data_IF_059689893150
#
_entry.id   IF_059689893150
#
_cell.length_a   1.000
_cell.length_b   1.000
_cell.length_c   1.000
_cell.angle_alpha   90.00
_cell.angle_beta   90.00
_cell.angle_gamma   90.00
#
_symmetry.space_group_name_H-M   'P 1'
#
loop_
_entity.id
_entity.type
_entity.pdbx_description
1 polymer ?
#
# COMPACT_ATOMS: atom_id res chain seq x y z
N UNK A 1 -18.56 4.41 -11.67
CA UNK A 1 -19.17 5.00 -10.80
C UNK A 1 -18.81 6.70 -10.77
N UNK A 2 -19.83 7.57 -10.67
CA UNK A 2 -19.30 8.68 -10.63
C UNK A 2 -18.91 9.29 -9.32
N UNK A 3 -17.96 10.53 -8.87
CA UNK A 3 -17.55 11.06 -7.46
C UNK A 3 -18.66 12.11 -7.67
N UNK A 4 -19.46 12.82 -6.52
CA UNK A 4 -20.29 13.76 -6.59
C UNK A 4 -19.17 14.80 -5.53
N UNK A 5 -18.01 14.28 -4.60
CA UNK A 5 -17.38 14.63 -4.16
C UNK A 5 -17.01 14.19 -3.00
N UNK A 6 -15.95 14.47 -2.31
CA UNK A 6 -15.25 13.35 -1.22
C UNK A 6 -15.21 14.73 0.27
N UNK A 7 -15.38 14.25 1.09
CA UNK A 7 -15.95 14.85 2.91
C UNK A 7 -16.17 15.67 3.18
N UNK A 8 -17.45 16.48 2.01
CA UNK A 8 -18.32 17.03 1.91
C UNK A 8 -19.39 16.98 3.34
N UNK A 9 -18.81 18.70 4.21
CA UNK A 9 -19.03 18.68 5.51
C UNK A 9 -20.25 19.38 5.69
N UNK A 10 -21.23 19.35 6.14
CA UNK A 10 -22.62 20.23 6.77
C UNK A 10 -22.16 21.22 7.39
N UNK A 11 -21.11 21.36 8.28
CA UNK A 11 -20.69 21.56 9.56
C UNK A 11 -19.13 21.87 9.88
N UNK A 12 -18.82 23.37 8.33
CA UNK A 12 -17.57 23.18 8.57
C UNK A 12 -17.72 24.80 9.74
N UNK A 13 -16.87 24.64 11.17
CA UNK A 13 -17.05 25.35 11.77
C UNK A 13 -16.07 26.43 10.83
N UNK A 14 -16.85 27.96 10.82
CA UNK A 14 -16.98 29.04 9.53
C UNK A 14 -17.23 28.95 8.20
N UNK A 15 -18.08 27.84 7.70
CA UNK A 15 -18.58 27.86 6.63
C UNK A 15 -19.81 28.85 6.73
N UNK A 16 -19.99 29.62 5.71
CA UNK A 16 -20.68 30.46 5.08
C UNK A 16 -21.99 29.63 4.71
N UNK A 17 -22.63 28.82 5.05
CA UNK A 17 -23.59 27.68 4.08
C UNK A 17 -23.95 27.03 5.32
N UNK A 18 -25.39 26.66 5.31
CA UNK A 18 -26.40 25.73 5.80
C UNK A 18 -26.39 24.15 5.14
N UNK A 19 -26.65 23.55 6.21
CA UNK A 19 -26.57 21.62 5.81
C UNK A 19 -27.36 21.20 4.43
N UNK A 20 -28.54 22.63 4.75
CA UNK A 20 -30.02 22.60 3.37
C UNK A 20 -29.44 23.58 2.19
N UNK A 21 -28.45 24.26 2.21
CA UNK A 21 -27.90 25.28 0.77
C UNK A 21 -27.12 23.59 0.42
N UNK A 22 -25.69 23.14 1.00
CA UNK A 22 -25.05 21.90 0.63
C UNK A 22 -25.86 20.64 0.30
N UNK A 23 -26.96 20.84 0.64
CA UNK A 23 -27.86 19.63 0.36
C UNK A 23 -28.70 19.71 -0.82
N UNK A 24 -28.77 21.03 -0.71
CA UNK A 24 -29.52 21.50 -2.16
C UNK A 24 -28.21 21.76 -3.08
N UNK A 25 -26.56 21.95 -3.27
CA UNK A 25 -26.10 21.72 -4.13
C UNK A 25 -25.62 20.43 -4.55
N UNK A 26 -25.71 19.73 -4.04
CA UNK A 26 -25.12 18.05 -3.72
C UNK A 26 -26.71 17.57 -4.71
N UNK A 27 -27.48 17.60 -4.50
CA UNK A 27 -28.78 17.54 -5.55
C UNK A 27 -28.77 17.77 -6.65
N UNK A 28 -28.60 19.21 -6.85
CA UNK A 28 -28.29 19.71 -8.07
C UNK A 28 -27.17 18.92 -8.98
N UNK A 29 -26.17 19.14 -8.35
CA UNK A 29 -24.75 18.05 -9.44
C UNK A 29 -25.52 16.63 -9.70
N UNK A 30 -25.89 15.98 -8.40
CA UNK A 30 -26.32 14.42 -8.77
C UNK A 30 -27.34 14.55 -10.10
N UNK A 31 -28.29 15.55 -9.78
CA UNK A 31 -29.03 15.98 -11.34
C UNK A 31 -28.71 15.72 -12.49
N UNK A 32 -27.78 16.71 -12.31
CA UNK A 32 -26.61 16.79 -13.64
C UNK A 32 -25.93 15.78 -14.36
N UNK A 33 -25.30 15.03 -13.23
CA UNK A 33 -24.33 13.84 -13.94
C UNK A 33 -25.64 13.08 -14.16
N UNK A 34 -26.67 12.88 -13.39
CA UNK A 34 -27.69 11.32 -14.12
C UNK A 34 -28.30 12.07 -15.65
N UNK A 35 -28.73 12.84 -15.48
CA UNK A 35 -28.88 13.87 -17.18
C UNK A 35 -28.02 13.30 -17.83
N UNK A 36 -26.89 13.56 -17.83
CA UNK A 36 -25.73 13.50 -19.11
C UNK A 36 -24.81 12.08 -18.89
N UNK A 37 -25.20 11.12 -17.64
CA UNK A 37 -24.86 10.28 -17.91
C UNK A 37 -25.72 8.75 -16.93
N UNK A 38 -26.98 8.43 -17.04
CA UNK A 38 -28.28 7.69 -16.49
C UNK A 38 -27.25 6.41 -16.55
N UNK A 39 -26.59 5.51 -17.30
CA UNK A 39 -25.83 4.14 -17.00
C UNK A 39 -25.19 4.26 -15.52
N UNK A 40 -24.26 4.71 -15.06
CA UNK A 40 -23.41 4.84 -13.94
C UNK A 40 -24.11 5.14 -12.73
N UNK A 41 -24.13 4.89 -11.60
CA UNK A 41 -24.43 4.75 -10.64
C UNK A 41 -23.38 6.12 -10.08
N UNK A 42 -23.91 6.45 -8.89
CA UNK A 42 -23.20 7.75 -8.41
C UNK A 42 -22.98 7.86 -6.55
N UNK A 43 -21.75 8.78 -6.27
CA UNK A 43 -21.52 8.00 -4.77
C UNK A 43 -20.85 9.39 -4.69
N UNK A 44 -20.48 9.50 -2.60
CA UNK A 44 -20.03 10.25 -2.31
C UNK A 44 -19.35 9.84 -1.30
N UNK A 45 -18.03 10.14 -1.15
CA UNK A 45 -17.07 9.44 0.17
C UNK A 45 -17.55 10.58 1.59
N UNK A 46 -17.59 9.67 2.68
CA UNK A 46 -17.69 10.90 3.58
C UNK A 46 -16.97 10.23 5.04
N UNK A 47 -16.22 11.08 5.90
CA UNK A 47 -16.07 9.86 6.90
C UNK A 47 -16.74 9.95 7.79
N UNK A 48 -18.14 10.32 8.18
CA UNK A 48 -19.35 10.72 9.39
C UNK A 48 -20.32 10.34 8.57
N UNK A 49 -21.18 9.69 7.51
CA UNK A 49 -21.82 9.22 7.07
C UNK A 49 -23.53 8.92 7.29
N UNK A 50 -23.48 9.25 8.50
CA UNK A 50 -25.19 9.03 10.11
C UNK A 50 -24.95 10.69 10.20
N UNK A 51 -25.97 10.79 10.90
CA UNK A 51 -26.44 12.10 11.84
C UNK A 51 -26.59 12.88 10.81
N UNK A 52 -26.34 14.23 10.64
CA UNK A 52 -26.26 15.29 9.55
C UNK A 52 -25.44 15.28 8.54
N UNK A 53 -24.74 14.31 7.80
CA UNK A 53 -24.65 13.46 6.77
C UNK A 53 -25.38 12.68 6.15
N UNK A 54 -26.62 12.21 6.60
CA UNK A 54 -27.51 11.35 6.36
C UNK A 54 -28.28 11.68 5.32
N UNK A 55 -28.42 12.88 4.92
CA UNK A 55 -29.72 13.52 4.14
C UNK A 55 -28.34 13.16 2.96
N UNK A 56 -26.98 13.88 2.51
CA UNK A 56 -26.33 13.84 2.03
C UNK A 56 -26.05 12.57 1.15
N UNK A 57 -25.89 11.27 2.46
CA UNK A 57 -25.81 9.95 1.74
C UNK A 57 -27.41 9.38 1.07
N UNK A 58 -28.00 10.27 1.42
CA UNK A 58 -29.52 9.76 0.05
C UNK A 58 -29.22 10.11 -0.72
N UNK A 59 -29.03 10.83 -1.14
CA UNK A 59 -28.95 11.40 -2.50
C UNK A 59 -27.96 10.72 -3.58
N UNK A 60 -27.20 9.97 -3.33
CA UNK A 60 -26.44 8.97 -4.39
C UNK A 60 -26.56 7.59 -3.87
N UNK A 61 -26.22 7.03 -5.41
CA UNK A 61 -26.65 5.58 -5.20
C UNK A 61 -26.08 4.73 -4.45
N UNK A 62 -24.74 4.75 -4.53
CA UNK A 62 -23.91 3.87 -3.68
C UNK A 62 -23.35 4.71 -2.44
N UNK A 63 -23.12 4.51 -1.21
CA UNK A 63 -22.62 5.25 0.07
C UNK A 63 -20.91 5.00 0.50
N UNK A 64 -20.13 5.93 0.02
CA UNK A 64 -19.10 5.93 0.31
C UNK A 64 -17.99 6.11 2.05
N UNK A 65 -17.84 5.18 2.08
CA UNK A 65 -17.60 5.58 3.91
C UNK A 65 -15.74 5.95 4.28
N UNK A 66 -15.49 6.80 4.80
CA UNK A 66 -14.04 7.53 4.52
C UNK A 66 -13.58 6.38 5.81
N UNK A 67 -12.66 5.95 6.01
CA UNK A 67 -12.12 5.22 7.39
C UNK A 67 -12.64 4.47 8.39
N UNK A 68 -13.81 4.63 8.59
CA UNK A 68 -14.23 3.84 9.03
C UNK A 68 -15.31 2.57 8.91
N UNK A 69 -13.91 1.54 8.84
CA UNK A 69 -13.87 0.16 8.13
C UNK A 69 -15.12 -0.39 9.14
N UNK A 70 -15.08 0.51 10.63
CA UNK A 70 -16.64 -0.39 11.77
C UNK A 70 -17.25 -0.23 11.51
N UNK A 71 -18.08 0.56 10.83
CA UNK A 71 -18.85 1.62 10.50
C UNK A 71 -19.59 0.98 9.18
N UNK A 72 -19.68 -0.27 9.23
CA UNK A 72 -20.51 -1.42 8.72
C UNK A 72 -21.97 -1.66 8.82
N UNK A 73 -22.13 -1.02 10.10
CA UNK A 73 -23.39 -0.70 10.78
C UNK A 73 -24.01 0.59 10.52
N UNK A 74 -23.79 1.12 9.74
CA UNK A 74 -24.58 2.21 8.96
C UNK A 74 -25.42 1.66 8.33
N UNK A 75 -27.12 2.03 8.81
CA UNK A 75 -27.93 1.55 8.67
C UNK A 75 -28.24 2.52 6.80
N UNK A 76 -28.23 1.77 5.82
CA UNK A 76 -28.68 2.34 4.42
C UNK A 76 -29.47 0.96 3.77
N UNK A 77 -30.39 1.51 3.03
CA UNK A 77 -30.63 0.38 1.91
C UNK A 77 -30.11 0.01 0.67
N UNK A 78 -28.89 0.82 0.49
CA UNK A 78 -28.14 1.16 -0.36
C UNK A 78 -26.48 0.40 -0.33
N UNK A 79 -26.03 -0.02 -1.24
CA UNK A 79 -24.68 -0.41 -1.65
C UNK A 79 -23.69 0.63 -0.47
N UNK A 80 -22.57 -0.42 -0.09
CA UNK A 80 -21.99 0.78 0.75
C UNK A 80 -20.11 0.12 0.23
N UNK A 81 -19.14 1.02 0.11
CA UNK A 81 -17.93 0.97 0.15
C UNK A 81 -17.05 1.69 0.86
N UNK A 82 -15.53 1.79 1.36
CA UNK A 82 -15.21 2.13 1.54
C UNK A 82 -14.51 3.19 0.74
N UNK A 83 -14.69 4.57 0.56
CA UNK A 83 -14.14 5.41 -0.66
C UNK A 83 -12.82 5.73 -0.35
N UNK A 84 -12.72 5.78 0.96
CA UNK A 84 -10.91 6.07 1.32
C UNK A 84 -10.61 5.00 3.01
N UNK A 85 -9.73 4.77 2.88
CA UNK A 85 -9.82 3.25 3.83
C UNK A 85 -7.87 3.49 3.91
N UNK A 86 -8.00 3.01 5.21
CA UNK A 86 -6.40 2.43 5.71
C UNK A 86 -6.19 3.92 6.16
N UNK A 87 -5.22 4.40 5.26
CA UNK A 87 -3.61 5.09 5.93
C UNK A 87 -2.84 4.54 7.07
N UNK A 88 -2.62 3.44 6.33
CA UNK A 88 -0.99 2.99 7.68
C UNK A 88 -0.19 3.62 7.01
N UNK A 89 1.10 3.53 7.91
CA UNK A 89 2.57 4.30 7.64
C UNK A 89 3.98 3.35 7.63
N UNK A 90 4.49 3.15 6.49
CA UNK A 90 5.13 2.47 6.39
C UNK A 90 6.54 3.54 4.94
N UNK A 91 7.56 3.06 5.17
CA UNK A 91 8.53 3.37 4.52
C UNK A 91 9.46 2.47 3.81
N UNK A 92 9.63 2.06 2.76
CA UNK A 92 10.62 0.79 1.62
C UNK A 92 11.43 0.96 2.47
N UNK A 93 11.78 -0.66 2.91
CA UNK A 93 13.19 -1.19 3.35
C UNK A 93 13.58 -0.80 4.46
N UNK A 94 12.64 -0.41 5.10
CA UNK A 94 12.86 0.25 6.76
C UNK A 94 12.54 -1.19 8.08
N UNK A 95 12.88 -1.65 8.83
CA UNK A 95 12.46 -2.41 9.51
C UNK A 95 12.31 -2.15 10.82
N UNK A 96 12.48 -1.00 11.87
CA UNK A 96 12.59 -0.59 12.76
C UNK A 96 12.43 1.06 12.70
N UNK A 97 11.89 2.10 13.95
CA UNK A 97 11.01 3.04 13.19
C UNK A 97 12.67 4.05 13.70
N UNK A 98 12.98 5.16 12.52
CA UNK A 98 14.13 5.19 12.38
C UNK A 98 13.82 7.08 12.46
N UNK A 99 13.87 7.24 13.57
CA UNK A 99 13.90 9.00 14.26
C UNK A 99 14.56 9.93 13.39
N UNK A 100 15.88 9.23 12.86
CA UNK A 100 16.70 10.67 12.61
C UNK A 100 16.44 10.53 11.31
N UNK A 101 16.11 9.77 10.11
CA UNK A 101 14.97 9.71 8.99
C UNK A 101 13.80 9.72 8.64
N UNK A 102 13.06 10.12 10.12
CA UNK A 102 11.73 10.21 10.03
C UNK A 102 11.00 9.08 9.17
N UNK A 103 11.79 8.00 9.50
CA UNK A 103 10.94 6.52 8.83
C UNK A 103 10.33 6.05 9.48
N UNK A 104 9.11 5.20 8.79
CA UNK A 104 8.26 3.99 9.48
C UNK A 104 8.45 2.53 9.07
N UNK A 105 8.51 1.54 9.98
CA UNK A 105 8.77 0.17 9.44
C UNK A 105 8.17 -0.24 8.22
N UNK A 106 8.24 -1.27 7.47
CA UNK A 106 7.66 -1.72 6.43
C UNK A 106 6.61 -2.53 6.81
N UNK A 107 6.66 -2.87 8.54
CA UNK A 107 5.36 -4.05 8.71
C UNK A 107 3.96 -3.02 8.47
N UNK A 108 3.09 -3.85 8.61
CA UNK A 108 1.92 -3.64 9.02
C UNK A 108 1.75 -3.47 9.76
N UNK A 109 2.11 -2.01 10.88
CA UNK A 109 1.58 -2.52 12.50
C UNK A 109 1.65 -0.72 12.85
N UNK A 110 1.52 0.07 12.20
CA UNK A 110 1.52 1.56 12.10
C UNK A 110 0.15 2.33 11.47
N UNK A 111 -0.35 2.96 12.08
CA UNK A 111 -1.62 4.18 11.19
C UNK A 111 -1.61 4.92 12.43
N UNK A 112 -2.02 6.01 11.30
CA UNK A 112 -2.49 7.52 11.81
C UNK A 112 -3.72 7.43 13.14
N UNK A 113 -4.11 7.96 13.64
CA UNK A 113 -5.02 7.34 14.79
C UNK A 113 -6.95 7.62 14.37
N UNK A 114 -6.74 8.27 13.27
CA UNK A 114 -7.94 8.18 12.41
C UNK A 114 -7.98 6.67 11.35
N UNK A 115 -6.62 6.39 11.03
CA UNK A 115 -6.97 4.83 10.12
C UNK A 115 -6.99 3.78 10.91
N UNK A 116 -6.54 3.03 9.75
CA UNK A 116 -6.30 1.53 10.51
C UNK A 116 -4.84 1.18 9.87
N UNK A 117 -4.71 -0.12 10.13
CA UNK A 117 -3.65 -0.84 9.27
C UNK A 117 -4.16 -1.68 8.18
N UNK A 118 -3.54 -1.75 6.82
CA UNK A 118 -3.61 -2.28 5.97
C UNK A 118 -4.48 -3.86 5.74
N UNK A 119 -3.78 -4.49 6.72
CA UNK A 119 -4.77 -6.26 6.98
C UNK A 119 -5.65 -5.56 8.20
N UNK A 120 -6.12 -4.87 8.86
CA UNK A 120 -7.29 -4.64 9.59
C UNK A 120 -8.26 -3.71 9.07
N UNK A 121 -8.03 -2.88 8.14
CA UNK A 121 -9.01 -2.37 6.74
C UNK A 121 -9.42 -3.77 5.87
N UNK A 122 -8.34 -4.87 5.17
CA UNK A 122 -8.79 -5.81 4.65
C UNK A 122 -9.88 -6.99 5.15
N UNK A 123 -9.33 -7.43 6.39
CA UNK A 123 -10.11 -8.56 7.24
C UNK A 123 -11.48 -7.79 7.63
N UNK A 124 -11.37 -6.31 7.56
CA UNK A 124 -12.89 -5.59 8.26
C UNK A 124 -13.79 -5.74 6.97
N UNK A 125 -13.83 -5.43 5.42
CA UNK A 125 -13.97 -5.65 4.35
C UNK A 125 -14.42 -6.75 3.99
N UNK A 126 -13.66 -7.78 4.08
CA UNK A 126 -13.55 -9.08 3.87
C UNK A 126 -14.82 -9.72 4.57
N UNK A 127 -15.08 -9.45 5.80
CA UNK A 127 -16.19 -10.19 6.48
C UNK A 127 -17.09 -9.49 6.71
N UNK A 128 -17.50 -8.10 5.98
CA UNK A 128 -19.19 -7.67 5.52
C UNK A 128 -19.70 -7.95 4.23
N UNK A 129 -20.53 -8.81 4.75
CA UNK A 129 -21.67 -9.23 3.66
C UNK A 129 -22.14 -7.79 2.61
N UNK A 130 -22.02 -6.52 3.36
CA UNK A 130 -22.75 -5.68 2.61
C UNK A 130 -21.73 -4.69 1.81
N UNK A 131 -20.65 -5.18 2.36
CA UNK A 131 -19.42 -4.18 1.35
C UNK A 131 -19.00 -4.44 0.11
N UNK A 132 -18.98 -3.62 -0.72
CA UNK A 132 -18.65 -4.05 -1.95
C UNK A 132 -17.09 -3.91 -2.23
N UNK A 133 -16.36 -3.64 -1.89
CA UNK A 133 -14.94 -3.39 -1.19
C UNK A 133 -14.34 -1.87 -0.82
N UNK A 134 -13.23 -2.05 -0.71
CA UNK A 134 -12.97 -0.43 -0.56
C UNK A 134 -11.46 -0.02 -1.69
N UNK A 135 -11.05 1.56 -1.46
CA UNK A 135 -9.84 2.04 -2.16
C UNK A 135 -9.14 2.50 -1.02
N UNK A 136 -7.87 2.10 -0.89
CA UNK A 136 -7.14 2.76 -0.05
C UNK A 136 -6.72 4.09 0.01
N UNK A 137 -6.57 4.53 0.87
CA UNK A 137 -5.27 5.67 0.96
C UNK A 137 -4.01 5.25 1.74
N UNK A 138 -3.13 5.66 0.23
CA UNK A 138 -3.10 5.43 -0.73
C UNK A 138 -2.27 4.90 -1.43
N UNK A 139 -2.51 4.77 -2.72
CA UNK A 139 -1.77 3.73 -3.66
C UNK A 139 -0.63 4.38 -4.02
N UNK A 140 -0.11 5.60 -3.48
CA UNK A 140 1.05 6.48 -3.83
C UNK A 140 1.60 6.84 -2.90
N UNK A 141 3.20 7.36 -2.52
CA UNK A 141 3.55 7.88 -1.33
C UNK A 141 3.45 9.97 -2.31
N UNK A 142 2.89 11.35 -1.89
CA UNK A 142 3.28 11.60 -2.44
C UNK A 142 3.90 12.92 -1.77
N UNK A 143 4.40 14.23 -2.50
CA UNK A 143 5.08 15.46 -1.92
C UNK A 143 4.02 16.24 -1.38
N UNK A 144 3.86 16.09 0.24
CA UNK A 144 3.18 17.74 1.51
C UNK A 144 2.49 16.05 1.93
N UNK A 145 1.88 16.37 3.61
CA UNK A 145 1.44 15.60 4.16
C UNK A 145 1.98 14.53 5.23
N UNK A 146 3.34 15.31 5.94
CA UNK A 146 4.34 14.25 5.95
C UNK A 146 3.96 13.97 7.65
N UNK A 147 2.98 13.10 7.79
CA UNK A 147 1.76 12.64 8.52
C UNK A 147 2.49 11.42 9.51
N UNK A 148 3.27 11.13 10.48
CA UNK A 148 2.88 11.95 11.71
C UNK A 148 3.74 13.29 12.25
N UNK A 149 5.16 13.21 11.46
CA UNK A 149 5.95 13.87 11.70
C UNK A 149 6.05 15.24 11.69
N UNK A 150 5.46 15.90 10.84
CA UNK A 150 4.70 17.26 9.96
C UNK A 150 5.89 18.15 10.89
N UNK A 151 7.19 17.31 10.22
CA UNK A 151 8.04 18.53 10.40
C UNK A 151 9.37 18.34 9.72
N UNK A 152 10.53 18.93 8.97
CA UNK A 152 11.77 18.58 8.24
C UNK A 152 12.93 17.58 9.01
N UNK A 153 12.95 16.54 8.31
CA UNK A 153 13.14 16.63 6.64
C UNK A 153 11.81 15.76 6.11
N UNK A 154 11.08 15.35 7.01
CA UNK A 154 9.87 15.04 6.16
C UNK A 154 9.04 15.72 5.25
N UNK A 155 8.94 15.16 4.24
CA UNK A 155 8.13 16.06 3.04
C UNK A 155 7.66 15.19 2.39
N UNK A 156 7.45 14.01 2.45
CA UNK A 156 6.14 13.59 1.72
C UNK A 156 5.16 12.46 2.50
N UNK A 157 4.10 12.17 2.10
CA UNK A 157 3.50 11.00 2.96
C UNK A 157 4.03 10.08 3.16
N UNK A 158 3.57 8.94 3.96
CA UNK A 158 4.04 7.55 3.94
C UNK A 158 2.80 6.35 3.71
N UNK A 159 1.90 6.90 3.68
CA UNK A 159 0.51 6.26 3.12
C UNK A 159 0.56 5.36 1.94
N UNK A 160 1.54 5.71 0.96
CA UNK A 160 1.35 4.68 -0.65
C UNK A 160 2.23 3.31 -0.06
N UNK A 161 1.25 2.65 -1.05
CA UNK A 161 1.74 1.25 -0.93
C UNK A 161 2.70 1.04 -1.85
N UNK A 162 3.01 2.43 -2.79
CA UNK A 162 4.12 2.38 -3.55
C UNK A 162 4.61 3.60 -2.76
N UNK A 163 5.93 3.78 -3.05
CA UNK A 163 6.62 5.14 -3.15
C UNK A 163 6.71 6.09 -4.00
N UNK A 164 7.01 7.63 -3.48
CA UNK A 164 7.00 8.52 -4.58
C UNK A 164 7.83 8.73 -5.79
N UNK A 165 8.92 6.92 -5.68
CA UNK A 165 9.88 6.73 -6.78
C UNK A 165 8.73 5.83 -7.80
N UNK A 166 7.69 4.84 -7.49
CA UNK A 166 7.41 3.82 -8.02
C UNK A 166 7.22 2.61 -7.73
N UNK A 167 8.15 2.43 -6.34
CA UNK A 167 8.82 1.14 -5.93
C UNK A 167 7.83 0.63 -4.83
N UNK A 168 7.47 -0.48 -5.30
CA UNK A 168 6.50 -1.14 -3.94
C UNK A 168 6.98 -1.12 -2.88
N UNK A 169 5.98 -0.83 -2.02
CA UNK A 169 6.60 -1.40 -0.20
C UNK A 169 6.17 -3.35 0.25
N UNK A 170 6.64 -3.38 1.50
CA UNK A 170 6.22 -4.43 1.19
C UNK A 170 4.53 -4.78 1.70
N UNK A 171 3.85 -3.89 2.21
CA UNK A 171 2.69 -3.53 1.99
C UNK A 171 2.29 -4.17 0.71
N UNK A 172 2.31 -3.48 -0.50
CA UNK A 172 1.87 -3.88 -2.03
C UNK A 172 1.45 -4.86 -2.36
N UNK A 173 2.59 -6.38 -1.43
CA UNK A 173 2.51 -7.84 -1.89
C UNK A 173 1.45 -8.07 -0.74
N UNK A 174 1.49 -7.65 0.34
CA UNK A 174 0.34 -7.81 1.56
C UNK A 174 -1.16 -7.57 0.62
N UNK A 175 -1.45 -6.94 -0.27
CA UNK A 175 -2.51 -6.26 -0.79
C UNK A 175 -2.60 -7.21 -2.33
N UNK A 176 -0.85 -7.56 -2.50
CA UNK A 176 -1.11 -8.44 -4.27
C UNK A 176 -1.73 -10.06 -3.72
N UNK A 177 -1.16 -10.37 -2.02
CA UNK A 177 -1.42 -11.87 -1.98
C UNK A 177 -3.14 -11.83 -1.89
N UNK A 178 -3.76 -10.62 -1.57
CA UNK A 178 -5.45 -10.43 -1.48
C UNK A 178 -6.20 -10.47 -2.35
N UNK A 179 -5.46 -9.54 -3.26
CA UNK A 179 -6.25 -9.47 -4.81
C UNK A 179 -5.80 -10.05 -5.80
N UNK A 180 -4.86 -10.74 -5.74
CA UNK A 180 -4.54 -11.39 -7.29
C UNK A 180 -4.66 -12.66 -7.14
N UNK A 181 -4.72 -13.14 -8.59
CA UNK A 181 -4.96 -14.75 -8.16
C UNK A 181 -3.91 -15.69 -8.49
N UNK A 182 -2.88 -14.53 -9.20
CA UNK A 182 -1.35 -15.45 -9.53
C UNK A 182 -0.67 -15.78 -8.00
N UNK A 183 -0.04 -17.26 -8.32
CA UNK A 183 0.85 -17.39 -7.40
C UNK A 183 1.87 -16.40 -6.73
N UNK A 184 1.85 -16.51 -5.03
CA UNK A 184 2.63 -15.44 -5.17
C UNK A 184 3.43 -15.81 -3.56
N UNK A 185 4.44 -15.52 -3.46
CA UNK A 185 5.03 -15.50 -1.94
C UNK A 185 6.30 -14.14 -1.70
N UNK A 186 5.98 -13.11 -0.70
CA UNK A 186 7.44 -12.12 -0.87
C UNK A 186 7.45 -11.89 0.51
N UNK A 187 8.80 -12.33 0.35
CA UNK A 187 9.67 -12.15 2.26
C UNK A 187 9.64 -10.53 2.33
N UNK A 188 9.63 -10.68 3.65
CA UNK A 188 10.45 -9.46 4.73
C UNK A 188 10.99 -9.47 6.00
N UNK A 189 12.12 -9.06 6.11
CA UNK A 189 12.59 -8.27 5.42
C UNK A 189 13.69 -8.14 4.89
N UNK A 190 14.37 -7.80 3.74
CA UNK A 190 15.66 -7.89 3.25
C UNK A 190 16.28 -8.73 4.15
N UNK A 191 17.40 -9.88 3.61
CA UNK A 191 18.20 -10.33 4.73
C UNK A 191 19.72 -9.95 4.73
N UNK A 192 20.03 -9.12 4.97
CA UNK A 192 21.10 -8.29 5.11
C UNK A 192 21.21 -7.74 6.71
N UNK A 193 21.79 -8.29 7.62
CA UNK A 193 21.71 -7.95 9.23
C UNK A 193 22.74 -7.95 9.98
N UNK A 194 23.45 -7.66 11.04
CA UNK A 194 24.17 -7.68 11.15
C UNK A 194 24.49 -8.68 12.37
N UNK A 195 23.46 -9.30 13.54
CA UNK A 195 23.38 -9.93 14.49
C UNK A 195 21.84 -10.19 14.55
N UNK A 196 21.37 -11.06 15.51
CA UNK A 196 20.10 -11.17 16.43
C UNK A 196 19.21 -12.23 16.04
N UNK A 197 18.12 -12.03 16.65
CA UNK A 197 16.31 -12.74 15.81
C UNK A 197 16.16 -11.47 15.17
N UNK A 198 15.47 -11.87 13.99
CA UNK A 198 14.59 -10.89 12.65
C UNK A 198 13.39 -11.63 12.75
N UNK A 199 12.04 -10.93 12.73
CA UNK A 199 11.02 -11.32 12.66
C UNK A 199 11.01 -11.14 11.30
N UNK A 200 10.64 -12.36 10.47
CA UNK A 200 10.64 -12.40 8.77
C UNK A 200 8.85 -12.89 8.99
N UNK A 201 8.26 -11.76 7.67
CA UNK A 201 6.94 -12.16 7.72
C UNK A 201 7.16 -12.44 6.18
N UNK A 202 6.06 -13.54 5.55
CA UNK A 202 5.73 -13.83 4.59
C UNK A 202 3.78 -13.32 4.13
N UNK A 203 4.30 -12.77 3.18
CA UNK A 203 2.78 -12.91 2.56
C UNK A 203 2.96 -13.43 1.02
N UNK A 204 1.59 -14.68 1.49
CA UNK A 204 1.46 -15.56 0.16
C UNK A 204 -0.12 -15.22 -0.10
N UNK A 205 -0.56 -15.77 -1.73
CA UNK A 205 -1.89 -16.48 -1.38
C UNK A 205 -1.35 -17.93 -2.51
N UNK A 206 -0.67 -18.23 -1.77
CA UNK A 206 -0.26 -20.09 -1.86
C UNK A 206 -1.83 -21.05 -0.65
N UNK A 207 -1.49 -22.20 -0.83
CA UNK A 207 -1.88 -22.79 -0.27
C UNK A 207 -1.28 -23.23 1.63
N UNK A 208 0.01 -23.16 0.77
CA UNK A 208 0.80 -23.42 1.97
C UNK A 208 2.13 -22.67 1.38
N UNK A 209 2.94 -22.28 2.77
CA UNK A 209 4.46 -21.76 2.24
C UNK A 209 5.44 -22.13 3.20
N UNK A 210 6.55 -22.35 2.63
CA UNK A 210 8.33 -22.84 3.22
C UNK A 210 8.98 -21.86 3.61
N UNK A 211 9.84 -22.05 4.81
CA UNK A 211 10.95 -20.58 4.90
C UNK A 211 12.52 -21.71 5.31
N UNK A 212 13.21 -21.15 4.46
CA UNK A 212 14.42 -21.59 4.58
C UNK A 212 15.97 -20.86 4.67
N UNK A 213 16.49 -21.14 5.60
CA UNK A 213 17.73 -20.42 5.39
C UNK A 213 18.82 -21.49 5.28
N UNK A 214 19.82 -20.97 4.23
CA UNK A 214 20.94 -21.48 4.11
C UNK A 214 20.50 -23.30 3.68
N UNK A 215 19.69 -23.62 2.90
CA UNK A 215 18.69 -25.06 2.57
C UNK A 215 18.86 -25.80 3.82
N UNK A 216 17.92 -25.27 4.88
CA UNK A 216 17.92 -25.57 6.26
C UNK A 216 15.92 -25.49 6.28
N UNK A 217 15.02 -26.22 6.60
CA UNK A 217 13.93 -25.53 6.73
C UNK A 217 13.60 -25.07 7.83
N UNK A 218 12.94 -24.43 8.34
CA UNK A 218 12.42 -23.14 9.27
C UNK A 218 10.91 -23.49 9.71
N UNK A 219 10.10 -24.74 8.56
CA UNK A 219 9.30 -25.55 9.28
C UNK A 219 8.30 -24.74 7.88
N UNK A 220 6.99 -24.96 7.72
CA UNK A 220 6.09 -24.94 6.49
C UNK A 220 4.50 -24.56 7.43
N UNK A 221 4.50 -23.60 7.24
CA UNK A 221 2.57 -23.09 7.44
C UNK A 221 1.67 -23.11 6.27
N UNK A 222 0.69 -23.38 6.60
CA UNK A 222 -0.52 -23.48 5.61
C UNK A 222 -1.56 -22.43 6.35
N UNK A 223 -2.26 -21.91 5.47
CA UNK A 223 -3.76 -21.06 5.37
C UNK A 223 -3.97 -20.88 6.56
N UNK A 224 -4.71 -21.39 7.50
CA UNK A 224 -4.87 -21.49 9.18
C UNK A 224 -3.92 -20.84 10.01
N UNK A 225 -2.71 -20.57 9.55
CA UNK A 225 -1.89 -20.52 10.26
C UNK A 225 -1.08 -18.71 10.24
N UNK A 226 -2.02 -18.50 9.49
CA UNK A 226 -1.81 -17.28 8.71
C UNK A 226 -2.14 -16.29 9.79
N UNK A 227 -1.29 -15.30 10.09
CA UNK A 227 -1.72 -14.20 11.37
C UNK A 227 -2.60 -12.99 11.03
N UNK A 228 -3.28 -12.62 11.92
CA UNK A 228 -4.40 -11.64 11.93
C UNK A 228 -3.80 -10.20 10.66
N UNK A 229 -2.37 -10.37 10.53
CA UNK A 229 -1.56 -9.10 9.86
C UNK A 229 -1.92 -9.75 8.15
N UNK A 230 -2.45 -10.79 7.82
CA UNK A 230 -1.78 -11.86 6.93
C UNK A 230 -1.04 -12.34 6.16
N UNK A 231 0.10 -12.26 7.35
CA UNK A 231 1.61 -12.94 7.54
C UNK A 231 1.13 -14.02 7.99
N UNK A 232 2.23 -14.92 7.43
CA UNK A 232 3.09 -16.32 8.06
C UNK A 232 4.34 -15.69 8.91
N UNK A 233 4.07 -15.91 10.17
CA UNK A 233 5.36 -14.87 10.78
C UNK A 233 6.41 -15.93 11.18
N UNK A 234 7.16 -15.63 11.30
CA UNK A 234 8.76 -16.68 11.76
C UNK A 234 9.35 -15.87 12.68
N UNK A 235 10.32 -16.22 13.59
CA UNK A 235 11.35 -15.56 14.10
C UNK A 235 12.62 -16.23 13.97
N UNK A 236 13.24 -15.76 13.57
CA UNK A 236 14.37 -16.33 13.01
C UNK A 236 15.99 -16.04 13.52
N UNK A 237 17.30 -16.44 13.83
CA UNK A 237 18.70 -16.12 14.38
C UNK A 237 19.20 -15.81 13.05
N UNK A 238 19.57 -14.98 13.06
CA UNK A 238 20.49 -14.21 11.85
C UNK A 238 21.18 -14.91 11.40
N UNK A 239 21.35 -15.42 10.39
CA UNK A 239 23.03 -16.30 9.90
C UNK A 239 23.34 -15.64 8.21
N UNK A 240 24.35 -14.97 7.72
CA UNK A 240 24.19 -15.02 6.37
C UNK A 240 23.94 -15.96 5.36
N UNK A 241 23.52 -15.52 4.24
CA UNK A 241 23.68 -16.73 3.11
C UNK A 241 22.01 -16.18 2.20
N UNK A 242 21.91 -17.10 2.44
CA UNK A 242 20.26 -17.21 1.43
C UNK A 242 19.44 -17.99 2.24
N UNK A 243 18.12 -16.79 2.15
CA UNK A 243 16.61 -17.16 3.00
C UNK A 243 15.67 -17.89 1.48
N UNK A 244 15.38 -18.59 1.40
CA UNK A 244 13.97 -19.02 0.63
C UNK A 244 12.88 -18.97 1.65
N UNK A 245 11.93 -18.50 0.45
CA UNK A 245 10.43 -18.56 1.03
C UNK A 245 9.71 -19.19 -0.28
N UNK A 246 9.33 -20.15 -0.21
CA UNK A 246 8.46 -21.42 -1.12
C UNK A 246 6.93 -21.06 -0.87
N UNK A 247 6.59 -21.06 -2.36
CA UNK A 247 4.62 -21.36 -1.95
C UNK A 247 4.38 -22.63 -2.49
N UNK A 248 3.51 -23.03 -2.01
CA UNK A 248 2.86 -24.62 -2.75
C UNK A 248 1.34 -23.93 -2.98
N UNK A 249 0.68 -25.00 -3.81
CA UNK A 249 -0.35 -25.34 -4.16
C UNK A 249 -1.04 -26.57 -3.11
N UNK A 250 -2.23 -26.97 -3.10
CA UNK A 250 -2.99 -27.77 -2.28
C UNK A 250 -2.68 -29.22 -2.47
N UNK A 251 -1.66 -29.11 -3.81
CA UNK A 251 -1.44 -30.48 -4.42
C UNK A 251 0.18 -31.14 -3.57
N UNK A 252 0.49 -29.85 -3.45
CA UNK A 252 2.33 -29.46 -2.39
C UNK A 252 3.20 -29.21 -3.62
N UNK A 253 3.04 -28.74 -4.72
CA UNK A 253 3.53 -28.72 -6.12
C UNK A 253 3.88 -27.22 -5.76
N UNK A 254 5.23 -27.07 -6.37
CA UNK A 254 6.36 -25.81 -6.02
C UNK A 254 5.67 -24.73 -7.07
N UNK A 255 4.99 -23.51 -7.06
CA UNK A 255 4.31 -22.51 -7.82
C UNK A 255 4.54 -21.36 -7.64
N UNK A 256 5.28 -20.82 -6.32
CA UNK A 256 6.05 -19.28 -6.14
C UNK A 256 6.94 -19.63 -5.21
N UNK A 257 8.24 -18.63 -5.40
CA UNK A 257 9.03 -18.73 -4.33
C UNK A 257 9.62 -16.79 -4.51
N UNK A 258 10.03 -16.88 -3.79
CA UNK A 258 11.34 -15.43 -3.28
C UNK A 258 12.45 -15.80 -2.22
N UNK A 259 13.31 -15.38 -2.73
CA UNK A 259 14.95 -15.46 -2.42
C UNK A 259 15.01 -13.92 -2.10
N UNK A 260 15.87 -13.96 -0.62
CA UNK A 260 16.64 -13.50 -0.06
C UNK A 260 18.31 -13.12 0.09
N UNK A 261 18.95 -12.34 -0.27
CA UNK A 261 20.72 -12.81 -0.10
C UNK A 261 21.02 -11.80 1.15
N UNK A 262 22.06 -12.70 1.51
CA UNK A 262 22.64 -11.10 2.48
C UNK A 262 23.99 -10.54 1.45
N UNK A 263 23.73 -9.32 1.48
CA UNK A 263 24.45 -8.53 0.73
C UNK A 263 26.19 -8.37 1.23
N UNK A 264 27.08 -8.41 0.45
CA UNK A 264 28.34 -7.93 0.72
C UNK A 264 28.47 -6.69 0.54
N UNK A 265 29.92 -6.06 0.95
CA UNK A 265 30.11 -4.48 0.82
C UNK A 265 29.65 -4.32 -0.86
N UNK A 266 29.19 -3.10 -0.70
CA UNK A 266 28.87 -2.32 -2.15
C UNK A 266 30.25 -2.18 -3.25
N UNK A 267 30.00 -2.53 -4.40
CA UNK A 267 30.67 -2.84 -4.80
C UNK A 267 30.62 -2.53 -7.04
N UNK A 268 29.07 -1.85 -7.03
CA UNK A 268 29.07 -2.13 -8.31
C UNK A 268 27.46 -1.31 -8.95
N UNK A 269 27.47 -0.27 -9.19
CA UNK A 269 25.81 0.31 -9.86
C UNK A 269 25.59 -0.80 -10.97
N UNK A 270 24.48 -0.95 -10.73
CA UNK A 270 23.94 -1.42 -11.85
C UNK A 270 22.38 -0.80 -12.40
N UNK A 271 22.49 0.08 -13.78
CA UNK A 271 21.39 0.45 -14.44
C UNK A 271 20.36 -0.39 -14.93
N UNK A 272 19.22 -0.35 -15.51
CA UNK A 272 17.92 -0.70 -15.79
C UNK A 272 16.97 0.24 -15.81
N UNK A 273 16.25 0.25 -17.25
CA UNK A 273 14.97 1.41 -17.56
C UNK A 273 14.26 0.56 -18.10
N UNK A 274 13.04 1.12 -17.66
CA UNK A 274 11.71 1.07 -18.55
C UNK A 274 11.59 0.82 -19.66
N UNK A 275 12.13 1.25 -20.87
CA UNK A 275 12.10 1.33 -21.99
C UNK A 275 13.49 1.15 -22.82
N UNK A 276 13.77 0.36 -23.78
CA UNK A 276 14.97 0.17 -24.45
C UNK A 276 15.19 1.51 -25.51
N UNK A 277 13.88 2.01 -25.87
CA UNK A 277 13.72 3.26 -27.08
C UNK A 277 12.63 3.92 -27.22
N UNK A 278 12.74 5.23 -27.32
CA UNK A 278 11.58 5.81 -27.52
C UNK A 278 11.81 6.97 -28.63
N UNK A 279 10.38 7.56 -29.01
CA UNK A 279 10.49 8.50 -30.03
C UNK A 279 11.19 9.69 -29.57
N UNK A 280 11.56 9.96 -30.54
CA UNK A 280 12.05 11.64 -30.66
C UNK A 280 10.87 12.90 -30.98
N UNK A 281 9.86 12.02 -31.68
CA UNK A 281 8.93 13.19 -31.96
C UNK A 281 7.59 12.98 -31.37
N UNK A 282 7.93 12.44 -29.88
CA UNK A 282 7.26 12.95 -28.25
C UNK A 282 7.58 13.19 -27.15
N UNK A 283 7.21 13.80 -26.24
CA UNK A 283 7.95 14.20 -25.01
C UNK A 283 7.26 12.91 -24.32
N UNK A 284 8.07 11.85 -24.57
CA UNK A 284 8.00 9.95 -23.74
C UNK A 284 8.86 10.69 -22.50
N UNK A 285 8.99 9.53 -21.61
CA UNK A 285 9.69 9.77 -20.78
C UNK A 285 10.45 8.25 -20.43
N UNK A 286 11.77 8.13 -19.59
CA UNK A 286 12.23 7.19 -19.66
C UNK A 286 12.35 6.71 -17.91
N UNK A 287 12.20 5.86 -17.26
CA UNK A 287 12.50 6.24 -15.68
C UNK A 287 13.72 5.03 -15.81
N UNK A 288 14.93 5.29 -15.19
CA UNK A 288 16.33 4.65 -14.76
C UNK A 288 16.04 4.39 -13.23
N UNK A 289 16.46 2.98 -13.29
CA UNK A 289 16.48 2.43 -11.97
C UNK A 289 18.35 2.46 -11.66
N UNK A 290 18.70 2.53 -10.84
CA UNK A 290 20.11 2.76 -10.43
C UNK A 290 20.26 1.54 -8.96
N UNK A 291 20.61 0.39 -9.14
CA UNK A 291 20.66 -0.12 -7.75
C UNK A 291 22.39 -0.06 -7.44
N UNK A 292 22.55 -0.28 -6.11
CA UNK A 292 23.85 -0.08 -5.56
C UNK A 292 23.90 -1.73 -5.46
N UNK A 293 24.65 -2.54 -6.01
CA UNK A 293 24.81 -4.01 -5.65
C UNK A 293 26.75 -3.96 -5.02
N UNK A 294 26.75 -5.61 -4.69
CA UNK A 294 27.91 -6.15 -4.50
C UNK A 294 28.35 -6.74 -5.42
N UNK A 295 29.52 -7.15 -5.22
CA UNK A 295 30.70 -8.25 -6.34
C UNK A 295 30.05 -9.26 -7.32
N UNK A 296 28.71 -9.58 -6.46
CA UNK A 296 27.92 -10.44 -6.93
C UNK A 296 26.95 -10.41 -7.81
N UNK A 297 26.26 -9.22 -7.59
CA UNK A 297 25.31 -8.39 -7.57
C UNK A 297 23.90 -8.56 -7.23
N UNK A 298 24.56 -8.78 -5.79
CA UNK A 298 23.41 -8.90 -4.94
C UNK A 298 23.11 -7.29 -4.28
N UNK A 299 21.96 -6.78 -4.50
CA UNK A 299 21.16 -5.37 -3.95
C UNK A 299 21.61 -5.25 -2.35
N UNK A 300 22.64 -4.03 -2.02
CA UNK A 300 22.86 -3.51 -0.70
C UNK A 300 21.96 -2.84 -0.69
N UNK A 301 20.83 -3.31 0.55
CA UNK A 301 19.98 -2.51 0.81
C UNK A 301 20.31 -1.43 1.82
N UNK A 302 21.01 -1.52 2.43
CA UNK A 302 21.90 -0.29 3.50
C UNK A 302 23.06 0.50 2.94
N UNK A 303 23.04 0.49 1.95
CA UNK A 303 23.53 1.33 0.72
C UNK A 303 23.18 2.87 1.12
N UNK A 304 24.27 3.74 1.07
CA UNK A 304 24.01 5.26 1.04
C UNK A 304 24.76 6.34 0.35
N UNK A 305 25.60 5.27 -0.89
CA UNK A 305 26.72 5.96 -1.55
C UNK A 305 25.96 7.24 -2.50
N UNK A 306 26.90 8.14 -2.26
CA UNK A 306 26.88 9.12 -3.30
C UNK A 306 26.64 9.00 -5.02
N UNK A 307 25.48 9.00 -5.47
CA UNK A 307 25.59 9.01 -6.45
C UNK A 307 25.07 9.91 -8.22
N UNK A 308 26.33 9.96 -8.81
CA UNK A 308 25.94 10.96 -10.14
C UNK A 308 25.33 10.91 -11.33
N UNK A 309 24.45 11.44 -11.97
CA UNK A 309 23.73 10.86 -13.47
C UNK A 309 24.08 11.92 -13.82
N UNK A 310 24.68 11.28 -14.97
CA UNK A 310 24.70 12.07 -16.71
C UNK A 310 24.42 11.58 -17.63
N UNK A 311 23.55 12.54 -18.42
CA UNK A 311 23.10 11.97 -19.70
C UNK A 311 23.72 12.47 -20.90
N UNK A 312 23.28 11.58 -22.23
CA UNK A 312 23.81 12.14 -23.36
C UNK A 312 22.31 12.24 -24.38
N UNK A 313 21.97 13.05 -25.34
CA UNK A 313 21.14 12.86 -26.00
C UNK A 313 19.74 13.45 -25.15
N UNK A 314 19.71 13.85 -23.74
CA UNK A 314 18.51 14.18 -23.19
C UNK A 314 18.31 15.06 -22.15
N UNK A 315 17.58 14.98 -21.29
CA UNK A 315 17.32 15.49 -19.82
C UNK A 315 17.44 15.18 -18.78
N UNK A 316 17.93 14.95 -17.66
CA UNK A 316 17.11 14.40 -16.61
C UNK A 316 16.32 15.80 -16.09
N UNK A 317 15.01 14.89 -15.82
CA UNK A 317 14.01 15.72 -15.04
C UNK A 317 13.57 15.51 -13.55
N UNK A 318 14.04 14.24 -13.37
CA UNK A 318 13.97 13.91 -11.62
C UNK A 318 14.88 12.87 -11.45
#
# INVERSE_FOLDING_TARGET
MWSLGNEVRTNLTGGDYSSSEITSVCTMVNSAVKALDSTRPTTMGNNAPGGNLAALMAIVDVVGINYNSNNQTYQTDRPIYGSETTSALSSRGVYAVDSANMAYPSYDNKAVSWGNTAAETVNAYLSSARSCGHFVWTGFDYIGEPTEWNKYPAKSSYFGIVDTCGFPKDIYFMYQSMWDSRPMVHILPHWTHESGNIDVWLYSNCASVELFLNGVSLGKKVLSQRGTKNQYAYTVAYAAGTLVANGYDASGNLIAQDIQYTAGTPAKLALSSDKTAVSTASDDLVYITCNVQDKNGTLCPNADNSVVFTVVGGTIIG
#
